data_IF_116954128268
#
_entry.id   IF_116954128268
#
_cell.length_a   1.000
_cell.length_b   1.000
_cell.length_c   1.000
_cell.angle_alpha   90.00
_cell.angle_beta   90.00
_cell.angle_gamma   90.00
#
_symmetry.space_group_name_H-M   'P 1'
#
loop_
_entity.id
_entity.type
_entity.pdbx_description
1 polymer ?
#
# COMPACT_ATOMS: atom_id res chain seq x y z
N UNK A 1 -5.09 13.53 -6.89
CA UNK A 1 -4.75 13.10 -5.77
C UNK A 1 -3.24 12.61 -5.43
N UNK A 2 -2.26 14.13 -5.34
CA UNK A 2 -0.79 13.58 -4.84
C UNK A 2 -0.67 13.48 -3.63
N UNK A 3 -0.66 12.44 -2.53
CA UNK A 3 0.14 12.38 -1.39
C UNK A 3 1.45 12.99 -1.40
N UNK A 4 1.80 14.48 -1.32
CA UNK A 4 2.93 15.34 -0.68
C UNK A 4 2.62 15.08 0.45
N UNK A 5 3.59 15.49 1.53
CA UNK A 5 4.21 16.14 3.12
C UNK A 5 3.20 15.69 4.02
N UNK A 6 3.80 14.42 4.78
CA UNK A 6 3.30 14.40 6.33
C UNK A 6 4.53 13.28 7.11
N UNK A 7 5.67 13.75 7.76
CA UNK A 7 6.71 13.31 8.85
C UNK A 7 7.52 12.28 7.97
N UNK A 8 8.72 11.70 7.83
CA UNK A 8 9.57 10.70 7.31
C UNK A 8 9.12 9.15 7.68
N UNK A 9 7.68 9.00 7.67
CA UNK A 9 7.46 7.67 7.80
C UNK A 9 7.66 6.64 6.58
N UNK A 10 8.34 5.59 7.12
CA UNK A 10 9.26 4.56 6.12
C UNK A 10 8.23 4.05 5.08
N UNK A 11 8.65 3.97 3.88
CA UNK A 11 7.74 3.20 2.84
C UNK A 11 6.81 1.84 3.20
N UNK A 12 6.81 1.62 3.87
CA UNK A 12 6.60 0.55 5.08
C UNK A 12 5.13 1.04 5.46
N UNK A 13 5.50 2.20 6.42
CA UNK A 13 4.49 2.45 7.38
C UNK A 13 3.52 3.30 6.12
N UNK A 14 3.85 3.77 5.53
CA UNK A 14 2.94 5.04 4.71
C UNK A 14 2.18 3.95 3.91
N UNK A 15 2.69 2.46 3.28
CA UNK A 15 1.76 1.82 2.27
C UNK A 15 0.60 1.10 3.24
N UNK A 16 1.51 0.46 4.67
CA UNK A 16 0.04 0.01 5.37
C UNK A 16 -1.48 1.28 6.05
N UNK A 17 -0.46 2.29 5.95
CA UNK A 17 -1.08 3.82 6.27
C UNK A 17 -2.52 3.64 4.79
N UNK A 18 -2.52 3.43 3.63
CA UNK A 18 -2.96 4.00 2.65
C UNK A 18 -4.02 2.61 2.97
N UNK A 19 -3.54 1.20 2.77
CA UNK A 19 -4.33 0.42 3.22
C UNK A 19 -5.52 0.14 4.08
N UNK A 20 -5.01 0.89 5.23
CA UNK A 20 -6.16 1.23 6.51
C UNK A 20 -6.99 2.30 6.19
N UNK A 21 -6.68 3.12 5.43
CA UNK A 21 -7.61 4.18 4.18
C UNK A 21 -8.39 4.36 3.58
N UNK A 22 -8.05 3.16 2.28
CA UNK A 22 -8.84 2.99 1.70
C UNK A 22 -9.51 1.40 1.76
N UNK A 23 -9.23 0.58 2.91
CA UNK A 23 -10.18 -0.68 3.62
C UNK A 23 -11.20 0.55 4.00
N UNK A 24 -11.40 1.60 4.93
CA UNK A 24 -12.46 2.31 4.99
C UNK A 24 -13.36 2.49 4.01
N UNK A 25 -12.70 3.06 2.92
CA UNK A 25 -13.63 3.69 1.95
C UNK A 25 -13.99 2.54 0.65
N UNK A 26 -13.60 1.67 0.47
CA UNK A 26 -13.62 0.53 -0.39
C UNK A 26 -14.94 0.03 0.12
N UNK A 27 -16.35 0.06 -0.36
CA UNK A 27 -17.50 -1.04 -0.60
C UNK A 27 -17.27 -2.04 -1.44
N UNK A 28 -16.03 -2.89 -1.23
CA UNK A 28 -15.91 -4.54 -1.36
C UNK A 28 -16.96 -5.56 -0.14
N UNK A 29 -17.16 -6.20 -1.38
CA UNK A 29 -18.24 -7.31 0.01
C UNK A 29 -17.61 -8.41 0.27
N UNK A 30 -16.61 -8.83 -0.49
CA UNK A 30 -15.62 -10.16 0.00
C UNK A 30 -13.97 -9.84 0.44
N UNK A 31 -13.49 -9.07 -0.17
CA UNK A 31 -11.94 -8.72 0.29
C UNK A 31 -11.60 -7.31 0.05
N UNK A 32 -11.79 -6.51 1.25
CA UNK A 32 -11.82 -4.74 0.81
C UNK A 32 -10.10 -4.81 1.03
N UNK A 33 -9.46 -5.86 2.03
CA UNK A 33 -8.04 -5.96 1.54
C UNK A 33 -7.20 -6.06 0.42
N UNK A 34 -7.58 -6.89 0.17
CA UNK A 34 -6.99 -7.06 -1.45
C UNK A 34 -6.67 -5.87 -2.14
N UNK A 35 -8.43 -5.66 -2.59
CA UNK A 35 -8.98 -4.32 -3.05
C UNK A 35 -8.28 -3.10 -3.02
N UNK A 36 -7.82 -2.72 -1.53
CA UNK A 36 -6.99 -1.55 -0.78
C UNK A 36 -5.49 -2.05 -1.18
N UNK A 37 -5.45 -2.93 -1.61
CA UNK A 37 -3.53 -3.21 -1.58
C UNK A 37 -3.47 -3.19 -2.88
N UNK A 38 -4.60 -3.65 -4.05
CA UNK A 38 -4.35 -3.36 -5.29
C UNK A 38 -4.26 -1.90 -5.70
N UNK A 39 -5.29 -1.15 -5.01
CA UNK A 39 -4.83 0.63 -5.22
C UNK A 39 -3.88 1.11 -5.06
N UNK A 40 -3.37 0.57 -3.09
CA UNK A 40 -1.85 1.25 -3.13
C UNK A 40 -0.81 0.46 -4.12
N UNK A 41 -0.75 -0.30 -4.68
CA UNK A 41 0.37 -1.13 -5.37
C UNK A 41 0.53 -0.04 -6.52
N UNK A 42 -0.84 -0.09 -7.54
CA UNK A 42 -0.68 0.85 -8.10
C UNK A 42 -0.33 2.27 -8.31
N UNK A 43 -0.75 2.97 -7.05
CA UNK A 43 -0.48 4.23 -6.62
C UNK A 43 0.81 4.87 -6.17
N UNK A 44 1.53 3.66 -5.25
CA UNK A 44 2.75 3.54 -4.80
C UNK A 44 3.81 3.08 -5.19
N UNK A 45 3.58 2.38 -5.49
CA UNK A 45 4.65 1.20 -6.23
C UNK A 45 4.73 1.40 -7.83
N UNK A 46 3.89 0.75 -8.30
CA UNK A 46 4.02 1.14 -9.87
C UNK A 46 4.70 2.25 -10.47
N UNK A 47 4.26 3.52 -9.83
CA UNK A 47 4.74 4.70 -10.41
C UNK A 47 6.39 4.91 -9.76
N UNK A 48 6.96 3.27 -9.73
CA UNK A 48 8.52 3.65 -8.94
C UNK A 48 8.95 2.31 -9.75
N UNK A 49 8.23 1.65 -10.74
CA UNK A 49 8.79 0.44 -11.56
C UNK A 49 8.46 -1.08 -10.43
N UNK A 50 8.08 -0.57 -9.58
CA UNK A 50 7.79 -1.84 -8.36
C UNK A 50 6.21 -2.56 -8.39
N UNK A 51 6.06 -3.68 -8.04
CA UNK A 51 5.45 -4.52 -7.86
C UNK A 51 5.68 -5.40 -6.24
N UNK A 52 4.53 -5.67 -5.78
CA UNK A 52 4.85 -6.02 -4.34
C UNK A 52 4.97 -7.62 -4.63
N UNK A 53 6.21 -8.31 -3.78
CA UNK A 53 6.17 -9.15 -3.09
C UNK A 53 6.04 -9.86 -2.18
N UNK A 54 6.09 -9.14 -1.13
CA UNK A 54 5.68 -9.24 0.72
C UNK A 54 5.25 -8.54 1.01
N UNK A 55 4.15 -8.43 1.60
CA UNK A 55 3.33 -7.07 2.81
C UNK A 55 2.87 -7.86 4.15
N UNK A 56 3.13 -7.41 5.33
CA UNK A 56 2.75 -7.38 6.44
C UNK A 56 2.15 -6.12 7.55
N UNK A 57 1.47 -5.70 7.57
CA UNK A 57 1.01 -4.45 8.80
C UNK A 57 0.53 -4.93 10.04
N UNK A 58 1.76 -5.33 10.81
CA UNK A 58 1.84 -6.00 12.14
C UNK A 58 2.32 -5.00 12.61
N UNK A 59 2.40 -5.07 13.94
CA UNK A 59 3.43 -4.34 14.91
C UNK A 59 5.07 -4.16 14.35
N UNK A 60 5.45 -5.05 13.58
CA UNK A 60 6.47 -4.72 12.76
C UNK A 60 5.94 -4.49 11.19
N UNK A 61 6.12 -3.35 10.23
CA UNK A 61 5.56 -3.75 9.35
C UNK A 61 6.68 -4.23 8.36
N UNK A 62 5.67 -4.79 7.39
CA UNK A 62 6.93 -5.89 6.38
C UNK A 62 6.63 -4.94 4.89
N UNK A 63 7.59 -4.71 4.28
CA UNK A 63 7.23 -4.20 2.77
C UNK A 63 8.32 -5.07 2.30
N UNK A 64 8.09 -5.90 0.97
CA UNK A 64 9.61 -6.10 0.35
C UNK A 64 8.47 -6.12 -1.09
N UNK A 65 9.42 -5.76 -2.08
CA UNK A 65 8.84 -5.11 -3.31
C UNK A 65 9.95 -6.06 -3.92
N UNK A 66 9.14 -6.19 -5.92
CA UNK A 66 9.87 -6.39 -6.74
C UNK A 66 9.79 -5.78 -8.10
N UNK A 67 10.74 -5.82 -8.82
CA UNK A 67 11.02 -4.89 -10.02
C UNK A 67 10.08 -5.45 -10.83
N UNK A 68 8.82 -4.36 -11.19
CA UNK A 68 7.72 -4.82 -12.04
C UNK A 68 8.42 -5.59 -13.96
N UNK A 69 8.53 -6.09 -14.14
CA UNK A 69 9.33 -6.36 -15.52
C UNK A 69 8.38 -5.96 -16.69
#
# INVERSE_FOLDING_TARGET
MRQSLKKRKSLRTSFCHCIKSVRKIVKAQKSKESAAIAICVKSVLQTRGKTLKKFRCTKKPFLQTQPIQ
#
